data_IF_792380833840
#
_entry.id   IF_792380833840
#
_cell.length_a   1.000
_cell.length_b   1.000
_cell.length_c   1.000
_cell.angle_alpha   90.00
_cell.angle_beta   90.00
_cell.angle_gamma   90.00
#
_symmetry.space_group_name_H-M   'P 1'
#
loop_
_entity.id
_entity.type
_entity.pdbx_description
1 polymer ?
#
# COMPACT_ATOMS: atom_id res chain seq x y z
N UNK A 1 11.77 -3.09 34.12
CA UNK A 1 11.55 -3.90 32.09
C UNK A 1 10.31 -2.86 31.97
N UNK A 2 10.77 -1.63 30.52
CA UNK A 2 10.02 -0.99 30.36
C UNK A 2 10.07 0.92 30.07
N UNK A 3 10.67 1.24 29.24
CA UNK A 3 10.77 2.56 28.84
C UNK A 3 11.14 2.46 27.19
N UNK A 4 11.34 1.18 26.61
CA UNK A 4 11.61 1.55 25.38
C UNK A 4 10.73 1.28 24.18
N UNK A 5 9.22 1.02 24.50
CA UNK A 5 8.35 0.68 24.12
C UNK A 5 7.40 2.06 22.82
N UNK A 6 7.47 3.07 23.14
CA UNK A 6 7.43 4.55 22.45
C UNK A 6 8.57 4.51 21.12
N UNK A 7 9.80 4.56 21.04
CA UNK A 7 10.02 5.06 20.12
C UNK A 7 10.55 3.75 18.93
N UNK A 8 10.58 2.46 19.89
CA UNK A 8 10.92 1.26 19.00
C UNK A 8 9.55 0.92 18.31
N UNK A 9 8.40 1.46 18.95
CA UNK A 9 6.81 1.62 17.80
C UNK A 9 6.89 2.29 16.47
N UNK A 10 7.27 3.64 17.07
CA UNK A 10 7.45 4.65 16.01
C UNK A 10 8.25 4.23 14.49
N UNK A 11 9.41 3.83 14.53
CA UNK A 11 10.26 2.98 14.17
C UNK A 11 9.61 2.03 12.98
N UNK A 12 9.11 1.52 13.52
CA UNK A 12 8.18 0.08 12.95
C UNK A 12 6.90 0.26 11.70
N UNK A 13 6.13 1.33 12.78
CA UNK A 13 5.10 1.69 11.77
C UNK A 13 5.52 2.70 11.24
N UNK A 14 5.96 4.06 11.00
CA UNK A 14 6.31 5.02 9.65
C UNK A 14 6.70 4.24 8.63
N UNK A 15 7.78 3.14 8.31
CA UNK A 15 7.72 2.43 7.11
C UNK A 15 6.60 1.62 6.71
N UNK A 16 5.67 1.12 7.42
CA UNK A 16 4.68 0.05 7.59
C UNK A 16 3.65 1.28 6.58
N UNK A 17 3.39 2.46 7.17
CA UNK A 17 2.36 3.28 6.52
C UNK A 17 3.07 3.87 5.47
N UNK A 18 4.02 4.18 4.88
CA UNK A 18 4.46 4.94 4.03
C UNK A 18 4.84 3.57 2.36
N UNK A 19 5.12 2.81 3.06
CA UNK A 19 5.11 1.45 2.39
C UNK A 19 3.43 0.96 2.27
N UNK A 20 2.73 1.51 2.64
CA UNK A 20 1.27 0.79 3.22
C UNK A 20 0.34 0.59 1.57
N UNK A 21 0.68 1.46 0.67
CA UNK A 21 -0.31 1.64 -0.60
C UNK A 21 0.38 0.14 -0.99
N UNK A 22 2.30 0.17 -1.55
CA UNK A 22 2.85 -1.04 -2.56
C UNK A 22 2.12 -2.10 -1.92
N UNK A 23 2.43 -2.23 -0.02
CA UNK A 23 2.21 -3.76 0.34
C UNK A 23 0.47 -3.86 -0.10
N UNK A 24 -0.32 -3.33 -0.09
CA UNK A 24 -2.09 -3.31 0.45
C UNK A 24 -1.87 -3.92 -1.58
N UNK A 25 -1.78 -3.30 -2.58
CA UNK A 25 -1.29 -3.22 -4.10
C UNK A 25 -0.96 -4.94 -4.01
N UNK A 26 0.37 -5.53 -3.67
CA UNK A 26 0.79 -6.63 -3.61
C UNK A 26 0.28 -7.62 -2.88
N UNK A 27 -0.38 -7.54 -2.16
CA UNK A 27 -1.03 -8.40 -0.97
C UNK A 27 -2.23 -8.46 -1.92
N UNK A 28 -2.96 -7.64 -2.25
CA UNK A 28 -4.26 -7.89 -2.58
C UNK A 28 -4.34 -8.56 -3.99
N UNK A 29 -3.49 -8.59 -4.51
CA UNK A 29 -3.20 -8.94 -5.79
C UNK A 29 -2.46 -10.59 -5.59
N UNK A 30 -1.67 -10.84 -4.80
CA UNK A 30 -1.47 -12.18 -4.11
C UNK A 30 -2.41 -13.27 -4.04
N UNK A 31 -3.04 -12.59 -2.57
CA UNK A 31 -4.24 -13.11 -2.12
C UNK A 31 -5.35 -13.18 -3.21
N UNK A 32 -5.74 -12.79 -4.11
CA UNK A 32 -6.82 -13.06 -5.13
C UNK A 32 -5.86 -13.92 -6.37
N UNK A 33 -5.02 -14.06 -6.15
CA UNK A 33 -4.15 -15.33 -7.37
C UNK A 33 -4.10 -16.89 -6.11
N UNK A 34 -3.88 -16.66 -5.22
CA UNK A 34 -3.93 -17.90 -4.19
C UNK A 34 -5.25 -18.36 -3.82
N UNK A 35 -6.09 -17.43 -4.22
CA UNK A 35 -7.65 -18.00 -3.70
C UNK A 35 -8.34 -18.62 -5.40
N UNK A 36 -7.47 -17.87 -6.71
CA UNK A 36 -8.21 -18.89 -7.78
C UNK A 36 -7.07 -20.05 -8.16
N UNK A 37 -6.43 -20.08 -7.20
CA UNK A 37 -5.45 -21.49 -7.07
C UNK A 37 -3.96 -21.43 -8.26
N UNK A 38 -3.53 -20.18 -8.50
CA UNK A 38 -2.44 -19.59 -9.58
C UNK A 38 -1.22 -19.35 -8.22
N UNK A 39 -0.09 -19.55 -8.92
CA UNK A 39 1.06 -19.06 -8.03
C UNK A 39 1.41 -17.77 -7.86
N UNK A 40 2.12 -17.55 -6.88
CA UNK A 40 2.19 -16.07 -6.80
C UNK A 40 2.65 -15.23 -7.65
N UNK A 41 3.51 -15.98 -8.80
CA UNK A 41 4.24 -15.20 -9.98
C UNK A 41 3.07 -15.08 -11.17
N UNK A 42 2.35 -15.49 -11.39
CA UNK A 42 1.76 -15.73 -12.34
C UNK A 42 1.59 -14.52 -13.06
N UNK A 43 1.40 -14.15 -14.08
CA UNK A 43 1.14 -12.93 -14.98
C UNK A 43 -0.02 -12.59 -15.26
N UNK A 44 -0.60 -11.51 -14.16
CA UNK A 44 -1.72 -11.31 -14.56
C UNK A 44 -1.85 -9.72 -14.24
N UNK A 45 -3.37 -9.00 -14.41
CA UNK A 45 -3.77 -7.43 -14.47
C UNK A 45 -4.59 -7.33 -13.30
N UNK A 46 -4.43 -8.10 -12.16
CA UNK A 46 -5.07 -7.90 -10.88
C UNK A 46 -4.89 -6.56 -9.76
N UNK A 47 -3.64 -6.11 -10.59
CA UNK A 47 -2.81 -4.26 -9.57
C UNK A 47 -4.00 -3.65 -9.82
N UNK A 48 -4.34 -2.56 -8.72
CA UNK A 48 -5.01 -1.45 -8.72
C UNK A 48 -5.02 -0.76 -9.83
N UNK A 49 -3.91 -0.48 -10.14
CA UNK A 49 -3.83 0.28 -11.52
C UNK A 49 -4.48 0.04 -12.74
N UNK A 50 -4.62 -1.48 -12.95
CA UNK A 50 -5.57 -2.38 -14.03
C UNK A 50 -6.90 -2.10 -13.37
N UNK A 51 -7.17 -2.27 -12.03
CA UNK A 51 -8.57 -2.12 -11.56
C UNK A 51 -9.11 -0.78 -11.80
N UNK A 52 -8.57 0.14 -11.79
CA UNK A 52 -8.69 1.68 -11.45
C UNK A 52 -8.90 1.68 -13.17
N UNK A 53 -8.42 1.20 -14.29
CA UNK A 53 -8.42 1.22 -15.31
C UNK A 53 -9.59 0.94 -16.00
N UNK A 54 -9.29 -0.55 -15.63
CA UNK A 54 -10.72 -1.51 -16.37
C UNK A 54 -11.96 -0.62 -15.42
N UNK A 55 -12.08 0.28 -14.56
CA UNK A 55 -13.23 0.89 -13.91
C UNK A 55 -13.56 2.08 -14.46
N UNK A 56 -12.33 2.42 -15.67
CA UNK A 56 -12.87 3.99 -16.51
C UNK A 56 -11.53 4.59 -16.26
N UNK A 57 -10.90 4.82 -15.21
CA UNK A 57 -10.06 5.86 -15.30
C UNK A 57 -8.93 5.72 -16.27
N UNK A 58 -8.72 7.35 -16.95
CA UNK A 58 -7.46 7.46 -17.57
C UNK A 58 -6.29 7.03 -16.82
N UNK A 59 -4.87 6.51 -17.27
CA UNK A 59 -3.90 6.38 -17.12
C UNK A 59 -3.28 7.54 -15.87
N UNK A 60 -3.77 8.94 -16.45
CA UNK A 60 -3.32 9.81 -15.44
C UNK A 60 -4.21 9.94 -14.21
N UNK A 61 -5.20 9.89 -14.32
CA UNK A 61 -6.36 9.62 -13.21
C UNK A 61 -6.03 8.82 -12.32
N UNK A 62 -6.13 7.70 -12.76
CA UNK A 62 -5.11 6.32 -12.02
C UNK A 62 -3.90 6.56 -11.31
N UNK A 63 -2.75 7.29 -11.90
CA UNK A 63 -1.44 7.83 -11.71
C UNK A 63 -2.16 8.68 -10.05
N UNK A 64 -2.54 9.71 -10.44
CA UNK A 64 -3.27 10.50 -9.38
C UNK A 64 -3.68 10.22 -8.56
N UNK A 65 -4.26 9.71 -8.48
CA UNK A 65 -5.45 8.52 -7.35
C UNK A 65 -4.41 8.22 -6.78
N UNK A 66 -3.64 7.13 -7.39
CA UNK A 66 -2.88 6.38 -6.55
C UNK A 66 -1.77 7.30 -5.35
N UNK A 67 -1.16 8.59 -6.17
CA UNK A 67 -0.31 9.75 -5.35
C UNK A 67 -1.42 10.18 -4.47
N UNK A 68 -2.74 10.52 -4.94
CA UNK A 68 -3.04 11.38 -3.18
C UNK A 68 -3.69 10.04 -2.11
N UNK A 69 -3.49 8.51 -1.95
CA UNK A 69 -3.38 7.84 -1.40
C UNK A 69 -2.02 7.48 -0.81
N UNK A 70 -1.16 7.30 -1.62
CA UNK A 70 0.20 7.64 -1.34
C UNK A 70 1.01 8.71 -0.37
N UNK A 71 0.16 10.00 -1.04
CA UNK A 71 0.41 11.43 -0.15
C UNK A 71 -0.31 11.52 1.36
N UNK A 72 -1.48 10.72 1.43
CA UNK A 72 -2.11 10.85 2.60
C UNK A 72 -1.60 10.00 3.70
N UNK A 73 -1.00 8.69 3.38
CA UNK A 73 -0.35 7.75 4.36
C UNK A 73 0.82 8.27 4.43
N UNK A 74 1.60 9.10 3.44
CA UNK A 74 3.40 9.63 4.26
C UNK A 74 2.39 11.13 4.94
N UNK A 75 1.43 11.46 4.93
CA UNK A 75 1.58 12.60 5.50
C UNK A 75 1.07 12.32 6.77
N UNK A 76 0.26 10.97 7.01
CA UNK A 76 -0.58 10.48 8.71
C UNK A 76 1.18 9.74 8.98
N UNK A 77 2.55 9.48 8.39
CA UNK A 77 3.27 8.71 8.78
C UNK A 77 4.58 9.62 9.24
N UNK A 78 4.27 11.32 8.84
CA UNK A 78 4.67 12.23 9.34
C UNK A 78 4.26 12.60 10.14
N UNK A 79 3.03 12.86 10.58
CA UNK A 79 2.25 12.91 12.03
C UNK A 79 2.28 12.25 12.80
N UNK A 80 2.70 10.54 12.47
CA UNK A 80 3.26 9.87 13.52
C UNK A 80 4.37 9.94 14.28
N UNK A 81 5.38 10.56 13.60
CA UNK A 81 7.16 10.83 13.29
C UNK A 81 7.40 12.14 13.87
N UNK A 82 6.66 13.16 14.05
CA UNK A 82 6.68 14.51 14.40
C UNK A 82 5.45 14.70 15.72
N UNK A 83 5.17 13.62 16.65
CA UNK A 83 4.91 13.41 17.89
C UNK A 83 5.91 12.65 18.99
#
# INVERSE_FOLDING_TARGET
VGAVKGPAAVVLVVPLLALGLPIYDSASTILTRLMQGRPPHYPDRAHLHHRLRDAGLSTRETVLFMYGIAGLLCAIALGVWLR
#
